data_IF_713289167196
#
_entry.id   IF_713289167196
#
_cell.length_a   1.000
_cell.length_b   1.000
_cell.length_c   1.000
_cell.angle_alpha   90.00
_cell.angle_beta   90.00
_cell.angle_gamma   90.00
#
_symmetry.space_group_name_H-M   'P 1'
#
loop_
_entity.id
_entity.type
_entity.pdbx_description
1 polymer ?
#
# COMPACT_ATOMS: atom_id res chain seq x y z
N UNK A 1 -20.83 2.51 38.48
CA UNK A 1 -19.05 2.44 37.88
C UNK A 1 -19.10 0.58 36.95
N UNK A 2 -20.66 0.23 36.49
CA UNK A 2 -20.93 -0.66 35.53
C UNK A 2 -21.15 -0.71 34.22
N UNK A 3 -21.08 0.89 34.33
CA UNK A 3 -21.39 1.18 32.89
C UNK A 3 -19.56 1.32 32.09
N UNK A 4 -18.62 1.43 32.92
CA UNK A 4 -17.36 1.47 32.23
C UNK A 4 -16.72 0.18 32.08
N UNK A 5 -17.12 -0.89 32.40
CA UNK A 5 -16.45 -2.31 32.10
C UNK A 5 -17.27 -2.79 30.93
N UNK A 6 -18.55 -2.17 30.50
CA UNK A 6 -19.32 -2.44 29.43
C UNK A 6 -18.72 -1.70 28.13
N UNK A 7 -17.94 -0.65 28.27
CA UNK A 7 -17.04 -0.23 27.13
C UNK A 7 -15.72 -1.21 26.47
N UNK A 8 -15.43 -1.94 27.87
CA UNK A 8 -14.34 -2.54 27.70
C UNK A 8 -14.73 -3.70 26.65
N UNK A 9 -15.62 -4.46 27.04
CA UNK A 9 -16.04 -5.64 26.19
C UNK A 9 -16.66 -4.85 24.74
N UNK A 10 -16.86 -4.00 24.74
CA UNK A 10 -17.32 -3.38 22.68
C UNK A 10 -16.16 -3.33 22.40
N UNK A 11 -15.26 -2.31 22.58
CA UNK A 11 -13.81 -2.29 22.19
C UNK A 11 -13.08 -3.61 21.61
N UNK A 12 -13.62 -4.90 22.50
CA UNK A 12 -12.91 -6.27 21.50
C UNK A 12 -13.99 -6.90 20.87
N UNK A 13 -14.78 -6.39 20.55
CA UNK A 13 -16.06 -6.79 19.42
C UNK A 13 -16.02 -6.35 18.20
N UNK A 14 -14.60 -5.06 18.14
CA UNK A 14 -14.05 -5.55 16.16
C UNK A 14 -13.18 -6.75 16.53
N UNK A 15 -14.27 -7.86 15.97
CA UNK A 15 -13.52 -9.00 15.07
C UNK A 15 -12.18 -8.05 14.28
N UNK A 16 -11.65 -8.56 14.16
CA UNK A 16 -10.33 -8.49 13.37
C UNK A 16 -10.64 -9.26 11.82
N UNK A 17 -11.21 -8.32 10.89
CA UNK A 17 -11.76 -9.09 9.57
C UNK A 17 -10.58 -10.00 9.11
N UNK A 18 -10.18 -11.32 8.96
CA UNK A 18 -9.51 -12.21 8.36
C UNK A 18 -9.96 -11.60 7.30
N UNK A 19 -9.10 -10.82 6.60
CA UNK A 19 -9.46 -10.54 5.23
C UNK A 19 -8.64 -11.69 4.42
N UNK A 20 -9.33 -12.37 3.93
CA UNK A 20 -8.69 -13.71 2.73
C UNK A 20 -7.86 -12.63 1.67
N UNK A 21 -6.37 -12.84 1.73
CA UNK A 21 -5.91 -12.33 0.73
C UNK A 21 -5.42 -13.42 -0.06
N UNK A 22 -5.47 -14.94 -0.56
CA UNK A 22 -5.08 -15.77 -0.59
C UNK A 22 -5.41 -15.41 -2.47
N UNK A 23 -6.84 -15.44 -2.80
CA UNK A 23 -6.82 -14.04 -4.04
C UNK A 23 -5.92 -14.06 -4.33
N UNK A 24 -5.08 -12.70 -3.85
CA UNK A 24 -4.39 -11.68 -4.54
C UNK A 24 -3.00 -12.29 -4.50
N UNK A 25 -2.42 -13.39 -4.33
CA UNK A 25 -1.26 -14.15 -3.91
C UNK A 25 -1.00 -14.48 -5.36
N UNK A 26 0.17 -13.43 -5.95
CA UNK A 26 1.78 -13.36 -7.22
C UNK A 26 2.55 -14.77 -6.74
N UNK A 27 2.86 -15.32 -7.71
CA UNK A 27 4.08 -16.44 -7.58
C UNK A 27 5.21 -15.55 -7.86
N UNK A 28 6.08 -15.34 -7.25
CA UNK A 28 7.23 -14.08 -7.28
C UNK A 28 8.73 -14.77 -6.97
N UNK A 29 9.76 -14.41 -8.09
CA UNK A 29 11.52 -14.96 -8.05
C UNK A 29 11.91 -14.96 -6.55
N UNK A 30 12.54 -15.51 -6.41
CA UNK A 30 13.61 -15.08 -4.76
C UNK A 30 13.97 -13.65 -4.89
N UNK A 31 14.81 -13.41 -6.37
CA UNK A 31 15.28 -11.81 -6.28
C UNK A 31 14.30 -11.18 -6.40
N UNK A 32 13.19 -11.16 -6.52
CA UNK A 32 12.14 -10.17 -6.35
C UNK A 32 11.67 -10.28 -5.11
N UNK A 33 11.49 -11.31 -4.87
CA UNK A 33 11.13 -11.28 -3.10
C UNK A 33 11.89 -10.32 -2.35
N UNK A 34 13.06 -10.16 -2.36
CA UNK A 34 14.34 -9.73 -2.10
C UNK A 34 14.30 -8.09 -2.13
N UNK A 35 14.14 -7.92 -3.18
CA UNK A 35 14.16 -6.47 -3.25
C UNK A 35 12.99 -5.65 -3.10
N UNK A 36 11.48 -6.04 -3.03
CA UNK A 36 10.47 -6.19 -2.52
C UNK A 36 10.05 -5.77 -1.12
N UNK A 37 10.73 -6.89 -0.09
CA UNK A 37 11.14 -6.47 0.99
C UNK A 37 12.38 -5.72 1.46
N UNK A 38 12.97 -5.35 0.76
CA UNK A 38 14.28 -4.27 0.92
C UNK A 38 13.22 -2.70 0.61
N UNK A 39 12.58 -2.98 -0.15
CA UNK A 39 11.81 -1.49 -0.53
C UNK A 39 10.99 -0.96 0.50
N UNK A 40 9.77 -2.36 1.08
CA UNK A 40 9.24 -2.14 2.13
C UNK A 40 9.86 -1.87 3.73
N UNK A 41 10.86 -2.58 3.46
CA UNK A 41 11.63 -2.21 4.75
C UNK A 41 12.26 -0.36 5.24
N UNK A 42 12.58 -0.06 3.76
CA UNK A 42 12.84 1.38 3.72
C UNK A 42 11.57 2.72 3.94
N UNK A 43 10.44 1.99 3.65
CA UNK A 43 9.26 2.92 3.12
C UNK A 43 8.60 2.95 4.90
N UNK A 44 8.75 4.47 5.73
CA UNK A 44 7.83 4.69 7.30
C UNK A 44 6.74 3.98 7.16
N UNK A 45 5.74 3.65 6.06
CA UNK A 45 4.66 3.65 6.40
C UNK A 45 4.56 1.31 6.64
N UNK A 46 5.73 1.20 6.67
CA UNK A 46 5.86 -0.23 7.03
C UNK A 46 7.07 -0.51 8.23
N UNK A 47 7.39 0.75 8.64
CA UNK A 47 8.31 0.29 9.76
C UNK A 47 7.83 -0.42 10.64
N UNK A 48 6.81 -0.74 11.34
CA UNK A 48 6.24 -1.74 12.35
C UNK A 48 5.61 -2.99 11.71
N UNK A 49 5.60 -3.37 10.70
CA UNK A 49 5.35 -4.34 10.35
C UNK A 49 6.29 -5.86 10.83
N UNK A 50 5.70 -7.14 11.05
CA UNK A 50 6.44 -7.94 11.71
C UNK A 50 6.88 -8.97 10.28
N UNK A 51 7.74 -9.42 10.44
CA UNK A 51 8.38 -10.46 9.41
C UNK A 51 7.18 -10.73 8.70
N UNK A 52 6.02 -11.59 8.93
CA UNK A 52 5.06 -12.47 8.56
C UNK A 52 4.34 -11.67 7.51
N UNK A 53 4.06 -10.16 8.18
CA UNK A 53 3.06 -9.51 7.93
C UNK A 53 3.87 -8.28 6.25
N UNK A 54 5.10 -8.59 6.51
CA UNK A 54 6.03 -7.81 5.25
C UNK A 54 6.17 -9.15 4.10
N UNK A 55 6.03 -10.46 4.48
CA UNK A 55 5.98 -11.37 3.74
C UNK A 55 4.43 -11.59 3.28
N UNK A 56 3.78 -11.45 3.93
CA UNK A 56 2.15 -11.12 3.19
C UNK A 56 2.14 -9.80 2.05
N UNK A 57 2.55 -9.08 2.70
CA UNK A 57 2.21 -7.71 1.48
C UNK A 57 3.03 -8.21 0.46
N UNK A 58 4.38 -9.01 0.61
CA UNK A 58 5.54 -8.97 -0.14
C UNK A 58 4.26 -10.33 -1.38
N UNK A 59 3.49 -11.04 -0.69
CA UNK A 59 2.87 -12.52 -1.66
C UNK A 59 1.86 -11.18 -2.30
N UNK A 60 1.01 -10.48 -2.04
CA UNK A 60 0.05 -10.11 -2.66
C UNK A 60 0.08 -8.70 -3.74
N UNK A 61 1.44 -7.69 -3.32
CA UNK A 61 1.65 -6.87 -4.68
C UNK A 61 2.33 -7.86 -5.78
N UNK A 62 1.89 -7.22 -6.69
CA UNK A 62 2.15 -7.37 -8.47
C UNK A 62 2.57 -6.72 -9.19
N UNK A 63 3.61 -7.01 -10.11
CA UNK A 63 4.53 -6.55 -11.08
C UNK A 63 3.67 -6.27 -12.31
N UNK A 64 3.91 -4.49 -12.44
CA UNK A 64 2.41 -3.97 -13.21
C UNK A 64 3.80 -3.49 -14.07
N UNK A 65 3.54 -3.59 -15.37
CA UNK A 65 4.53 -3.49 -16.72
C UNK A 65 3.83 -2.40 -16.84
N UNK A 66 5.21 -1.13 -17.58
CA UNK A 66 4.45 0.08 -18.12
C UNK A 66 5.49 0.84 -19.10
N UNK A 67 5.23 1.48 -19.85
CA UNK A 67 6.15 1.72 -20.99
C UNK A 67 6.27 3.30 -20.61
N UNK A 68 7.35 3.83 -21.69
CA UNK A 68 7.32 5.33 -21.54
C UNK A 68 6.57 6.19 -22.23
N UNK A 69 5.86 6.85 -21.34
CA UNK A 69 4.62 8.02 -21.28
C UNK A 69 3.43 7.24 -20.90
N UNK A 70 3.82 6.51 -20.14
CA UNK A 70 2.51 5.83 -18.95
C UNK A 70 2.24 7.01 -17.85
N UNK A 71 0.96 6.68 -17.67
CA UNK A 71 0.38 7.97 -16.20
C UNK A 71 0.11 6.80 -15.43
N UNK A 72 1.19 6.53 -14.05
CA UNK A 72 0.42 5.48 -13.19
C UNK A 72 -0.56 6.26 -12.20
N UNK A 73 -0.60 7.45 -11.92
CA UNK A 73 -1.03 8.07 -10.83
C UNK A 73 -1.82 9.33 -11.35
N UNK A 74 -2.92 9.92 -11.49
CA UNK A 74 -2.89 11.57 -11.44
C UNK A 74 -3.44 12.25 -10.39
N UNK A 75 -3.00 13.45 -10.28
CA UNK A 75 -3.20 13.87 -9.04
C UNK A 75 -5.06 14.30 -9.12
N UNK A 76 -5.40 14.15 -7.81
CA UNK A 76 -6.92 14.07 -7.52
C UNK A 76 -7.40 12.78 -7.86
N UNK A 77 -7.09 11.81 -8.31
CA UNK A 77 -7.27 10.67 -8.34
C UNK A 77 -7.58 9.76 -6.85
N UNK A 78 -8.72 8.87 -6.45
CA UNK A 78 -8.91 8.31 -5.51
C UNK A 78 -7.33 7.63 -5.16
N UNK A 79 -6.64 7.11 -4.25
CA UNK A 79 -5.70 6.50 -4.15
C UNK A 79 -5.57 5.09 -3.28
N UNK A 80 -5.79 4.06 -4.13
CA UNK A 80 -6.17 2.72 -3.77
C UNK A 80 -4.75 2.01 -3.94
N UNK A 81 -4.09 2.31 -4.44
CA UNK A 81 -2.68 1.44 -4.56
C UNK A 81 -1.16 1.94 -4.07
N UNK A 82 -0.46 1.54 -4.22
CA UNK A 82 0.83 1.97 -3.45
C UNK A 82 1.82 1.10 -4.37
N UNK A 83 2.83 1.58 -4.83
CA UNK A 83 3.44 1.59 -6.14
C UNK A 83 5.11 1.69 -5.66
N UNK A 84 6.34 0.26 -6.03
CA UNK A 84 7.61 0.75 -5.76
C UNK A 84 8.01 0.19 -7.17
N UNK A 85 8.99 1.07 -7.26
CA UNK A 85 9.86 0.97 -8.52
C UNK A 85 11.09 -0.25 -8.52
N UNK A 86 10.46 -1.41 -9.47
CA UNK A 86 11.71 -2.48 -9.58
C UNK A 86 12.64 -2.13 -10.59
N UNK A 87 12.40 -1.44 -11.85
CA UNK A 87 13.32 -0.75 -12.68
C UNK A 87 12.85 0.37 -13.51
N UNK A 88 13.59 0.85 -13.82
CA UNK A 88 13.28 2.40 -14.74
C UNK A 88 13.55 3.56 -13.94
N UNK A 89 13.05 4.64 -14.77
CA UNK A 89 12.94 6.05 -13.82
C UNK A 89 11.77 6.26 -14.58
N UNK A 90 10.81 7.32 -13.52
CA UNK A 90 9.94 7.32 -13.55
C UNK A 90 9.59 9.26 -12.92
N UNK A 91 8.84 10.43 -13.46
CA UNK A 91 8.83 11.61 -13.43
C UNK A 91 7.54 11.91 -12.49
N UNK A 92 7.60 12.78 -11.02
CA UNK A 92 6.75 13.20 -10.60
C UNK A 92 6.43 14.71 -11.10
N UNK A 93 5.15 14.97 -11.62
CA UNK A 93 4.66 16.59 -11.63
C UNK A 93 3.79 17.03 -10.40
N UNK A 94 3.78 18.08 -10.01
CA UNK A 94 2.97 18.52 -9.35
C UNK A 94 2.09 20.07 -10.34
N UNK A 95 0.98 19.58 -10.76
CA UNK A 95 0.52 20.60 -11.58
C UNK A 95 0.35 22.25 -10.30
N UNK A 96 0.97 22.95 -10.66
CA UNK A 96 0.93 24.35 -9.85
C UNK A 96 -0.48 25.11 -10.08
N UNK A 97 -1.30 24.83 -8.78
CA UNK A 97 -2.20 25.42 -8.84
C UNK A 97 -3.54 26.07 -9.80
N UNK A 98 -4.53 25.25 -10.32
CA UNK A 98 -5.71 26.05 -11.03
C UNK A 98 -6.23 27.02 -9.85
N UNK A 99 -5.60 27.82 -9.86
CA UNK A 99 -6.67 28.71 -8.52
C UNK A 99 -7.09 29.60 -9.85
N UNK A 100 -8.13 28.85 -9.76
CA UNK A 100 -9.41 30.16 -9.91
C UNK A 100 -9.48 30.88 -10.58
N UNK A 101 -9.40 31.17 -11.71
CA UNK A 101 -10.05 31.70 -12.97
C UNK A 101 -11.59 31.26 -13.00
N UNK A 102 -12.26 31.98 -12.22
CA UNK A 102 -13.67 32.34 -12.16
C UNK A 102 -13.83 33.58 -12.55
N UNK A 103 -13.85 34.26 -13.42
CA UNK A 103 -13.90 35.59 -14.00
C UNK A 103 -15.72 35.77 -14.31
#
# INVERSE_FOLDING_TARGET
REKKKALIAAARAQEEAVVDLEPYYSKKSRAEKARILEAIKSCFLFENLSKAQAETICKVMECVPVRAGDVLIRQGDEGDRFYVIDHGRFEVRIAAGAQELAA
#
